data_IF_033901221359
#
_entry.id   IF_033901221359
#
_cell.length_a   1.000
_cell.length_b   1.000
_cell.length_c   1.000
_cell.angle_alpha   90.00
_cell.angle_beta   90.00
_cell.angle_gamma   90.00
#
_symmetry.space_group_name_H-M   'P 1'
#
loop_
_entity.id
_entity.type
_entity.pdbx_description
1 polymer ?
#
# COMPACT_ATOMS: atom_id res chain seq x y z
N UNK A 1 -0.34 7.23 -35.92
CA UNK A 1 0.07 7.21 -35.07
C UNK A 1 0.25 8.05 -33.88
N UNK A 2 -0.47 8.80 -32.76
CA UNK A 2 -0.63 10.10 -32.41
C UNK A 2 0.11 10.06 -31.92
N UNK A 3 0.97 11.56 -31.09
CA UNK A 3 1.94 12.26 -31.01
C UNK A 3 2.03 12.29 -29.59
N UNK A 4 0.35 11.90 -29.01
CA UNK A 4 0.33 11.79 -27.58
C UNK A 4 1.24 10.66 -26.68
N UNK A 5 1.20 9.82 -27.23
CA UNK A 5 1.67 8.32 -26.67
C UNK A 5 3.33 8.65 -26.24
N UNK A 6 4.06 9.18 -26.96
CA UNK A 6 5.19 9.60 -26.68
C UNK A 6 5.83 10.36 -25.35
N UNK A 7 4.77 11.37 -25.49
CA UNK A 7 4.65 12.55 -24.56
C UNK A 7 4.58 12.23 -23.21
N UNK A 8 3.46 11.26 -22.72
CA UNK A 8 3.18 10.12 -21.92
C UNK A 8 3.78 8.99 -21.22
N UNK A 9 5.11 9.11 -22.17
CA UNK A 9 6.48 7.68 -22.02
C UNK A 9 5.65 6.39 -21.67
N UNK A 10 4.08 6.14 -22.46
CA UNK A 10 3.73 5.29 -22.07
C UNK A 10 4.27 4.11 -22.78
N UNK A 11 4.44 2.56 -21.67
CA UNK A 11 5.11 1.28 -22.14
C UNK A 11 4.09 0.28 -22.91
N UNK A 12 3.91 -0.20 -24.23
CA UNK A 12 2.83 -1.28 -24.25
C UNK A 12 3.15 -2.68 -23.76
N UNK A 13 2.16 -3.30 -22.66
CA UNK A 13 1.95 -3.97 -22.01
C UNK A 13 1.11 -5.28 -22.21
N UNK A 14 1.72 -6.45 -22.65
CA UNK A 14 0.87 -7.80 -23.03
C UNK A 14 -0.20 -8.23 -21.71
N UNK A 15 -1.69 -8.14 -21.64
CA UNK A 15 -2.08 -8.54 -20.32
C UNK A 15 -3.12 -9.03 -20.89
N UNK A 16 -3.50 -10.45 -20.46
CA UNK A 16 -4.52 -11.81 -20.43
C UNK A 16 -4.73 -11.76 -22.25
N UNK A 17 -3.38 -11.44 -23.29
CA UNK A 17 -3.91 -11.66 -24.72
C UNK A 17 -3.84 -10.53 -25.44
N UNK A 18 -4.13 -9.07 -24.61
CA UNK A 18 -4.32 -8.35 -25.15
C UNK A 18 -3.65 -7.04 -25.15
N UNK A 19 -3.39 -6.23 -25.61
CA UNK A 19 -2.00 -4.88 -25.62
C UNK A 19 -2.90 -4.19 -25.19
N UNK A 20 -2.12 -3.51 -23.94
CA UNK A 20 -2.99 -2.24 -23.54
C UNK A 20 -1.57 -1.04 -23.26
N UNK A 21 -1.68 0.08 -23.44
CA UNK A 21 -0.86 1.29 -22.99
C UNK A 21 -0.90 1.88 -21.33
N UNK A 22 0.29 1.39 -20.84
CA UNK A 22 0.26 1.48 -19.38
C UNK A 22 1.61 2.50 -19.06
N UNK A 23 1.23 3.35 -17.86
CA UNK A 23 2.53 3.90 -17.97
C UNK A 23 3.85 3.05 -17.07
N UNK A 24 5.54 3.70 -16.93
CA UNK A 24 5.87 2.77 -17.07
C UNK A 24 6.03 1.99 -15.46
N UNK A 25 5.29 2.63 -14.96
CA UNK A 25 4.93 2.03 -13.53
C UNK A 25 4.08 1.05 -12.85
N UNK A 26 3.50 0.62 -14.69
CA UNK A 26 2.36 -0.18 -14.38
C UNK A 26 3.06 -1.46 -14.96
N UNK A 27 4.32 -1.51 -15.62
CA UNK A 27 5.28 -2.54 -15.66
C UNK A 27 6.07 -2.62 -14.98
N UNK A 28 6.08 -2.26 -13.91
CA UNK A 28 7.18 -2.37 -12.39
C UNK A 28 6.21 -3.70 -12.08
N UNK A 29 6.74 -4.98 -12.34
CA UNK A 29 6.57 -5.99 -11.78
C UNK A 29 6.49 -6.95 -10.50
N UNK A 30 6.27 -5.18 -9.98
CA UNK A 30 5.95 -5.61 -8.01
C UNK A 30 4.32 -5.51 -8.05
N UNK A 31 4.03 -6.42 -7.61
CA UNK A 31 2.41 -6.82 -7.53
C UNK A 31 2.03 -5.69 -6.15
N UNK A 32 1.22 -5.46 -5.92
CA UNK A 32 0.58 -4.27 -4.73
C UNK A 32 1.69 -4.82 -3.47
N UNK A 33 1.84 -6.00 -2.99
CA UNK A 33 2.87 -5.55 -1.80
C UNK A 33 4.44 -5.19 -2.14
N UNK A 34 5.03 -5.02 -3.49
CA UNK A 34 6.31 -4.13 -3.56
C UNK A 34 5.37 -2.50 -3.58
N UNK A 35 4.85 -2.49 -4.13
CA UNK A 35 3.68 -0.55 -3.74
C UNK A 35 4.02 -0.23 -2.56
N UNK A 36 2.94 -1.21 -1.49
CA UNK A 36 3.10 -1.16 -0.07
C UNK A 36 4.61 -0.91 0.80
N UNK A 37 5.61 -1.91 0.28
CA UNK A 37 6.88 -1.84 0.93
C UNK A 37 7.28 -0.65 0.14
N UNK A 38 7.25 -0.10 -1.37
CA UNK A 38 8.13 1.21 -1.33
C UNK A 38 6.95 2.21 -0.81
N UNK A 39 5.83 2.73 0.03
CA UNK A 39 5.44 2.97 0.40
C UNK A 39 6.55 3.60 1.77
N UNK A 40 6.07 1.94 2.23
CA UNK A 40 6.50 2.08 4.09
C UNK A 40 8.26 2.41 3.94
N UNK A 41 8.93 2.47 2.97
CA UNK A 41 10.25 2.53 2.39
C UNK A 41 10.59 4.60 2.30
N UNK A 42 9.59 5.53 1.38
CA UNK A 42 9.50 6.36 1.02
C UNK A 42 9.15 7.33 2.13
N UNK A 43 8.29 6.69 2.92
CA UNK A 43 7.67 7.76 3.78
C UNK A 43 8.03 7.05 5.49
N UNK A 44 8.30 8.13 6.39
CA UNK A 44 7.92 7.27 7.93
C UNK A 44 6.68 7.22 8.06
N UNK A 45 6.47 5.79 8.64
CA UNK A 45 5.18 5.40 8.95
C UNK A 45 5.24 4.63 10.31
N UNK A 46 4.62 4.96 11.20
CA UNK A 46 4.57 4.33 12.42
C UNK A 46 2.97 3.73 12.67
N UNK A 47 2.81 2.11 13.26
CA UNK A 47 2.02 1.83 13.94
C UNK A 47 1.78 0.84 14.66
N UNK A 48 0.35 0.69 15.11
CA UNK A 48 -0.07 0.39 16.61
C UNK A 48 -0.94 -0.63 16.27
N UNK A 49 -1.57 -1.87 17.14
CA UNK A 49 -2.84 -2.57 17.22
C UNK A 49 -3.38 -2.17 18.13
N UNK A 50 -4.74 -2.48 17.74
CA UNK A 50 -5.94 -1.84 18.97
C UNK A 50 -7.08 -3.00 18.72
N UNK A 51 -6.87 -4.05 19.05
CA UNK A 51 -7.66 -4.99 19.23
C UNK A 51 -7.81 -5.84 17.93
N UNK A 52 -8.24 -6.16 16.73
CA UNK A 52 -8.67 -6.45 15.54
C UNK A 52 -8.58 -5.29 14.47
N UNK A 53 -7.91 -4.15 15.14
CA UNK A 53 -7.62 -2.88 14.24
C UNK A 53 -6.01 -2.82 14.08
N UNK A 54 -5.74 -2.21 13.26
CA UNK A 54 -4.13 -1.50 13.43
C UNK A 54 -4.94 0.11 13.26
N UNK A 55 -4.16 1.00 13.50
CA UNK A 55 -3.89 2.23 13.14
C UNK A 55 -2.01 2.65 12.76
N UNK A 56 -2.48 3.22 11.33
CA UNK A 56 -0.81 3.73 11.12
C UNK A 56 -1.13 5.10 10.91
N UNK A 57 -0.18 5.24 10.81
CA UNK A 57 0.01 7.54 10.94
C UNK A 57 1.03 7.37 10.09
N UNK A 58 0.94 8.30 9.08
CA UNK A 58 2.26 8.49 7.62
C UNK A 58 2.05 10.09 7.90
N UNK A 59 2.67 10.75 6.80
CA UNK A 59 2.83 12.65 6.72
C UNK A 59 1.47 12.84 6.23
N UNK A 60 1.47 14.12 6.44
CA UNK A 60 -0.38 14.64 6.21
C UNK A 60 -0.19 14.78 5.20
N UNK A 61 -1.54 13.72 4.56
CA UNK A 61 -1.83 14.17 2.87
C UNK A 61 -1.60 12.63 2.19
N UNK A 62 -0.92 11.89 2.85
CA UNK A 62 -0.68 10.80 2.35
C UNK A 62 -1.53 9.50 2.42
N UNK A 63 -2.47 9.79 3.89
CA UNK A 63 -3.23 8.41 4.10
C UNK A 63 -4.18 7.61 3.09
N UNK A 64 -4.38 8.18 2.02
CA UNK A 64 -5.14 7.78 0.90
C UNK A 64 -3.52 6.85 0.25
N UNK A 65 -2.90 7.67 -0.51
CA UNK A 65 -1.73 6.49 -0.98
C UNK A 65 -1.59 5.22 0.00
N UNK A 66 -1.71 5.73 1.16
CA UNK A 66 -0.97 4.58 1.99
C UNK A 66 -2.26 3.28 1.96
N UNK A 67 -3.29 3.82 2.00
CA UNK A 67 -4.38 3.12 2.04
C UNK A 67 -5.17 1.74 0.43
N UNK A 68 -4.52 2.76 -0.24
CA UNK A 68 -5.05 2.13 -1.89
C UNK A 68 -3.24 1.15 -2.05
N UNK A 69 -2.34 1.52 -1.56
CA UNK A 69 -1.44 0.38 -1.22
C UNK A 69 -1.26 -1.16 -0.47
N UNK A 70 -2.35 -0.22 0.72
CA UNK A 70 -2.82 -1.61 1.67
C UNK A 70 -3.78 -2.47 0.58
N UNK A 71 -5.08 -1.62 0.07
CA UNK A 71 -5.69 -2.60 -0.22
C UNK A 71 -5.16 -3.11 -1.47
N UNK A 72 -4.75 -2.82 -2.28
CA UNK A 72 -3.92 -3.21 -3.48
C UNK A 72 -2.82 -4.73 -2.90
N UNK A 73 -2.44 -4.78 -2.07
CA UNK A 73 -1.25 -5.50 -1.74
C UNK A 73 -1.69 -6.97 -1.21
N UNK A 74 -3.19 -7.83 -1.27
CA UNK A 74 -3.44 -8.67 -1.85
C UNK A 74 -3.21 -9.47 0.16
N UNK A 75 -2.50 -8.88 1.27
CA UNK A 75 -2.32 -9.38 2.17
C UNK A 75 -3.93 -9.67 2.98
N UNK A 76 -4.12 -11.46 2.95
CA UNK A 76 -5.09 -11.69 3.44
C UNK A 76 -5.88 -11.23 4.63
N UNK A 77 -4.81 -11.16 5.80
CA UNK A 77 -5.12 -10.05 7.11
C UNK A 77 -5.69 -8.89 7.25
N UNK A 78 -5.85 -8.51 5.93
CA UNK A 78 -6.57 -7.22 5.77
C UNK A 78 -7.93 -7.43 5.10
N UNK A 79 -9.57 -7.08 6.37
CA UNK A 79 -10.47 -7.09 5.83
C UNK A 79 -10.83 -5.79 4.86
N UNK A 80 -10.40 -4.29 5.54
CA UNK A 80 -10.33 -3.54 4.74
C UNK A 80 -9.68 -2.66 5.37
N UNK A 81 -9.49 -0.98 5.02
CA UNK A 81 -8.88 0.08 4.87
C UNK A 81 -9.86 1.35 5.14
N UNK A 82 -9.54 2.25 5.90
CA UNK A 82 -10.46 3.55 6.22
C UNK A 82 -9.33 4.72 6.13
N UNK A 83 -9.25 5.68 5.10
CA UNK A 83 -8.30 6.86 5.15
C UNK A 83 -8.59 7.92 5.58
N UNK A 84 -7.84 8.59 6.46
CA UNK A 84 -8.33 10.21 6.73
C UNK A 84 -6.93 11.01 5.91
N UNK A 85 -6.58 11.90 6.67
CA UNK A 85 -5.45 12.27 5.66
C UNK A 85 -3.71 12.08 6.03
N UNK A 86 -3.55 11.88 7.23
CA UNK A 86 -2.33 11.47 7.81
C UNK A 86 -2.81 9.55 8.69
N UNK A 87 -3.71 9.35 8.99
CA UNK A 87 -4.19 8.16 9.43
C UNK A 87 -4.98 7.09 8.65
N UNK A 88 -4.98 5.92 8.61
CA UNK A 88 -5.44 4.94 7.81
C UNK A 88 -5.33 3.36 9.45
N UNK A 89 -6.62 3.42 9.45
CA UNK A 89 -7.45 2.37 9.95
C UNK A 89 -7.24 1.12 9.07
N UNK A 90 -6.87 -0.10 9.55
CA UNK A 90 -6.68 -1.46 8.82
C UNK A 90 -7.88 -2.38 9.65
N UNK A 91 -8.67 -2.88 9.18
CA UNK A 91 -9.50 -3.79 9.87
C UNK A 91 -8.71 -5.33 9.37
N UNK A 92 -8.86 -6.06 10.50
CA UNK A 92 -8.73 -7.52 10.58
C UNK A 92 -9.40 -8.09 10.93
N UNK A 93 -9.67 -9.72 10.34
CA UNK A 93 -10.81 -10.45 11.57
C UNK A 93 -10.20 -10.53 12.67
N UNK A 94 -9.27 -10.81 13.04
CA UNK A 94 -8.60 -11.00 14.51
C UNK A 94 -7.56 -10.45 15.35
N UNK A 95 -7.23 -10.11 16.21
CA UNK A 95 -6.39 -9.44 17.40
C UNK A 95 -4.80 -10.21 16.70
N UNK A 96 -5.28 -11.22 16.72
CA UNK A 96 -4.04 -12.43 15.87
C UNK A 96 -3.46 -11.62 15.09
N UNK A 97 -4.57 -11.39 13.46
CA UNK A 97 -4.47 -11.25 12.38
C UNK A 97 -3.40 -9.79 12.22
N UNK A 98 -3.90 -8.68 13.44
CA UNK A 98 -3.59 -7.48 13.06
C UNK A 98 -2.34 -7.22 14.01
N UNK A 99 -1.93 -8.37 14.39
CA UNK A 99 -0.68 -8.42 15.22
C UNK A 99 0.43 -9.18 14.29
N UNK A 100 0.29 -9.89 13.24
CA UNK A 100 1.00 -10.52 12.06
C UNK A 100 1.32 -10.22 10.86
N UNK A 101 0.19 -8.92 10.65
CA UNK A 101 0.25 -8.18 9.65
C UNK A 101 0.86 -6.52 10.28
N UNK A 102 0.96 -6.37 11.21
CA UNK A 102 1.90 -5.02 11.82
C UNK A 102 3.29 -5.95 12.21
N UNK A 103 3.82 -7.14 12.39
CA UNK A 103 5.17 -7.72 12.21
C UNK A 103 5.29 -7.74 10.61
N UNK A 104 4.42 -8.08 9.54
CA UNK A 104 5.16 -8.41 8.20
C UNK A 104 5.50 -6.50 7.59
N UNK A 105 4.57 -5.82 8.24
CA UNK A 105 4.94 -4.41 8.12
C UNK A 105 6.01 -3.44 8.76
N UNK A 106 6.53 -4.46 10.05
CA UNK A 106 7.85 -3.63 10.48
C UNK A 106 8.64 -4.26 9.16
N UNK A 107 8.91 -5.51 8.32
CA UNK A 107 9.74 -5.98 7.52
C UNK A 107 9.75 -4.59 6.30
N UNK A 108 8.52 -3.56 6.09
CA UNK A 108 8.67 -3.12 5.34
C UNK A 108 9.46 -1.85 5.75
N UNK A 109 9.85 -1.23 6.95
CA UNK A 109 10.39 -0.21 7.70
C UNK A 109 9.29 0.82 8.42
N UNK A 110 8.17 0.10 8.65
CA UNK A 110 7.32 0.58 9.90
C UNK A 110 7.60 0.81 10.95
N UNK A 111 7.75 2.04 11.65
CA UNK A 111 7.63 1.78 12.95
C UNK A 111 6.75 1.58 13.83
N UNK A 112 7.17 0.56 15.22
CA UNK A 112 6.18 0.34 15.84
C UNK A 112 5.69 1.31 16.93
N UNK A 113 4.46 1.99 17.65
CA UNK A 113 4.24 2.87 18.25
C UNK A 113 4.34 2.06 19.60
N UNK A 114 5.44 2.31 20.58
CA UNK A 114 5.09 1.59 21.86
C UNK A 114 3.92 2.42 22.90
N UNK A 115 3.27 2.09 24.30
CA UNK A 115 2.52 3.27 24.64
C UNK A 115 3.62 4.18 25.56
N UNK A 116 2.81 5.42 25.11
CA UNK A 116 3.01 6.06 25.96
C UNK A 116 1.96 5.77 27.34
#
# INVERSE_FOLDING_TARGET
MSRDIVELGLVKVARNGTHVYAPPTAVASGGGTERLRRFCEDYPVEGRVAGNLIVLRSPPGTANAMAIALDTSGLTEIVGTVAGDDTVFVATSTERHARSLLTRLTAYGIARKERQ
#
